data_IF_621410731267
#
_entry.id   IF_621410731267
#
_cell.length_a   1.000
_cell.length_b   1.000
_cell.length_c   1.000
_cell.angle_alpha   90.00
_cell.angle_beta   90.00
_cell.angle_gamma   90.00
#
_symmetry.space_group_name_H-M   'P 1'
#
loop_
_entity.id
_entity.type
_entity.pdbx_description
1 polymer ?
#
# COMPACT_ATOMS: atom_id res chain seq x y z
N UNK A 1 15.59 7.59 6.43
CA UNK A 1 14.46 7.89 5.20
C UNK A 1 14.81 8.22 3.97
N UNK A 2 14.52 7.19 3.03
CA UNK A 2 14.99 6.79 1.61
C UNK A 2 13.13 6.24 0.98
N UNK A 3 12.72 7.18 0.08
CA UNK A 3 11.55 6.86 -0.68
C UNK A 3 12.08 6.48 -2.08
N UNK A 4 11.36 5.37 -2.42
CA UNK A 4 11.67 4.30 -3.83
C UNK A 4 10.32 4.01 -4.05
N UNK A 5 10.25 3.65 -5.29
CA UNK A 5 9.26 3.07 -5.87
C UNK A 5 8.59 1.61 -5.77
N UNK A 6 7.15 1.44 -5.03
CA UNK A 6 6.74 0.33 -4.94
C UNK A 6 6.91 -0.50 -5.73
N UNK A 7 7.27 -2.03 -5.27
CA UNK A 7 7.44 -3.19 -5.83
C UNK A 7 6.47 -4.12 -5.55
N UNK A 8 5.98 -5.12 -6.44
CA UNK A 8 5.19 -6.20 -6.14
C UNK A 8 5.23 -6.87 -4.83
N UNK A 9 6.63 -6.84 -4.33
CA UNK A 9 7.03 -7.93 -2.92
C UNK A 9 6.49 -6.71 -1.65
N UNK A 10 6.03 -5.61 -2.27
CA UNK A 10 5.45 -4.44 -1.14
C UNK A 10 4.41 -4.84 -0.90
N UNK A 11 3.27 -5.34 -2.10
CA UNK A 11 2.04 -5.20 -2.16
C UNK A 11 0.98 -5.61 -0.62
N UNK A 12 1.60 -6.41 0.06
CA UNK A 12 0.61 -7.49 1.11
C UNK A 12 0.61 -5.96 2.71
N UNK A 13 2.77 -5.59 2.16
CA UNK A 13 2.58 -4.19 3.52
C UNK A 13 1.82 -3.01 3.22
N UNK A 14 1.69 -3.02 1.94
CA UNK A 14 0.68 -1.61 1.82
C UNK A 14 -0.95 -1.90 1.67
N UNK A 15 -1.28 -3.09 1.62
CA UNK A 15 -2.35 -3.71 2.08
C UNK A 15 -2.75 -3.71 3.44
N UNK A 16 -1.89 -4.29 4.44
CA UNK A 16 -2.20 -3.96 5.52
C UNK A 16 -2.46 -3.12 5.99
N UNK A 17 -1.31 -1.93 5.72
CA UNK A 17 -1.08 -0.31 6.05
C UNK A 17 -2.41 0.24 5.84
N UNK A 18 -3.17 0.04 4.44
CA UNK A 18 -4.44 0.48 4.22
C UNK A 18 -5.59 -0.27 5.07
N UNK A 19 -5.18 -1.09 5.30
CA UNK A 19 -6.23 -2.10 6.12
C UNK A 19 -6.70 -1.63 7.56
N UNK A 20 -5.40 -1.04 8.06
CA UNK A 20 -5.26 -0.72 9.52
C UNK A 20 -5.81 0.88 9.84
N UNK A 21 -6.10 1.39 8.82
CA UNK A 21 -6.78 2.53 8.25
C UNK A 21 -7.64 3.00 7.95
N UNK A 22 -8.79 1.57 7.25
CA UNK A 22 -10.09 1.65 6.81
C UNK A 22 -10.83 1.72 7.63
N UNK A 23 -10.74 0.87 8.90
CA UNK A 23 -11.92 0.87 9.95
C UNK A 23 -12.90 1.86 10.71
N UNK A 24 -11.90 3.37 10.45
CA UNK A 24 -12.62 4.58 10.71
C UNK A 24 -13.27 5.31 9.30
N UNK A 25 -12.74 5.11 8.26
CA UNK A 25 -13.03 5.35 6.86
C UNK A 25 -12.01 6.46 6.75
N UNK A 26 -11.01 6.67 7.51
CA UNK A 26 -9.81 7.69 7.21
C UNK A 26 -9.31 7.20 5.66
N UNK A 27 -9.45 5.60 5.25
CA UNK A 27 -8.91 5.51 3.96
C UNK A 27 -9.66 4.12 3.41
N UNK A 28 -9.98 4.74 1.87
CA UNK A 28 -10.90 3.80 1.46
C UNK A 28 -10.04 2.09 1.28
N UNK A 29 -10.87 1.15 1.67
CA UNK A 29 -10.33 -0.14 1.81
C UNK A 29 -10.09 -0.13 0.24
N UNK A 30 -8.72 -1.02 0.09
CA UNK A 30 -8.06 -1.81 -1.55
C UNK A 30 -8.06 -3.48 -0.99
N UNK A 31 -8.49 -4.30 -2.40
CA UNK A 31 -8.08 -5.27 -1.71
C UNK A 31 -6.82 -5.54 -2.47
N UNK A 32 -5.93 -6.47 -2.17
CA UNK A 32 -4.44 -7.03 -2.51
C UNK A 32 -4.35 -7.45 -3.71
N UNK A 33 -5.22 -7.58 -5.00
CA UNK A 33 -5.24 -8.03 -6.04
C UNK A 33 -5.23 -6.79 -6.92
N UNK A 34 -5.93 -5.44 -6.52
CA UNK A 34 -5.64 -4.07 -6.77
C UNK A 34 -5.01 -3.22 -6.40
N UNK A 35 -4.07 -3.71 -5.72
CA UNK A 35 -2.75 -2.98 -5.16
C UNK A 35 -1.86 -3.35 -5.49
N UNK A 36 -1.80 -5.10 -6.09
CA UNK A 36 -0.82 -5.27 -7.33
C UNK A 36 -1.18 -5.25 -8.59
N UNK A 37 -2.33 -4.94 -8.66
CA UNK A 37 -2.57 -4.42 -10.29
C UNK A 37 -1.69 -2.76 -10.35
N UNK A 38 -1.94 -1.65 -9.54
CA UNK A 38 -1.91 -0.66 -9.43
C UNK A 38 -0.62 -0.65 -9.13
N UNK A 39 0.39 -1.22 -8.41
CA UNK A 39 1.52 -1.22 -7.35
C UNK A 39 2.75 -0.05 -8.15
N UNK A 40 2.55 0.29 -9.08
CA UNK A 40 3.10 1.57 -9.46
C UNK A 40 2.91 2.82 -9.46
N UNK A 41 1.73 2.80 -8.72
CA UNK A 41 1.17 4.03 -8.31
C UNK A 41 1.60 4.55 -6.55
N UNK A 42 2.43 3.35 -5.64
CA UNK A 42 2.71 3.49 -4.84
C UNK A 42 4.14 3.69 -4.51
N UNK A 43 4.58 4.75 -3.84
CA UNK A 43 6.40 4.78 -3.17
C UNK A 43 5.73 4.84 -1.90
N UNK A 44 6.85 4.01 -1.18
CA UNK A 44 7.30 3.28 -0.31
C UNK A 44 8.33 4.45 0.64
N UNK A 45 8.22 4.33 1.51
CA UNK A 45 8.95 5.10 2.75
C UNK A 45 9.74 3.55 3.83
N UNK A 46 11.25 3.85 3.56
CA UNK A 46 11.90 2.95 3.93
C UNK A 46 12.96 4.05 5.08
N UNK A 47 13.07 3.29 6.14
CA UNK A 47 14.46 4.20 7.35
C UNK A 47 15.92 4.06 6.36
#
# INVERSE_FOLDING_TARGET
MHTREARLRDAGQIHDLIASYSGDGTLLPRTLPEICENIRDFVVAEE
#
